data_IF_704151795319
#
_entry.id   IF_704151795319
#
_cell.length_a   1.000
_cell.length_b   1.000
_cell.length_c   1.000
_cell.angle_alpha   90.00
_cell.angle_beta   90.00
_cell.angle_gamma   90.00
#
_symmetry.space_group_name_H-M   'P 1'
#
loop_
_entity.id
_entity.type
_entity.pdbx_description
1 polymer ?
#
# COMPACT_ATOMS: atom_id res chain seq x y z
N UNK A 1 16.18 -7.24 -5.54
CA UNK A 1 15.11 -6.83 -4.95
C UNK A 1 13.84 -6.43 -5.66
N UNK A 2 12.78 -6.67 -4.46
CA UNK A 2 11.24 -6.35 -5.44
C UNK A 2 11.78 -4.73 -5.10
N UNK A 3 11.11 -3.94 -6.08
CA UNK A 3 11.10 -2.29 -6.04
C UNK A 3 9.99 -2.16 -4.79
N UNK A 4 10.30 -0.96 -4.26
CA UNK A 4 9.02 -0.87 -3.28
C UNK A 4 7.92 -0.90 -3.80
N UNK A 5 7.07 -1.73 -4.24
CA UNK A 5 5.96 -1.83 -4.70
C UNK A 5 4.29 -1.89 -4.47
N UNK A 6 3.99 -0.81 -4.42
CA UNK A 6 2.21 -0.79 -4.15
C UNK A 6 1.63 -1.41 -5.58
N UNK A 7 1.47 -3.08 -5.55
CA UNK A 7 0.92 -3.79 -6.19
C UNK A 7 -0.43 -3.97 -5.38
N UNK A 8 -1.43 -3.74 -5.90
CA UNK A 8 -2.80 -3.87 -5.58
C UNK A 8 -3.62 -5.10 -5.99
N UNK A 9 -3.83 -5.55 -5.47
CA UNK A 9 -5.00 -6.62 -6.41
C UNK A 9 -6.43 -6.81 -5.72
N UNK A 10 -7.25 -6.89 -6.05
CA UNK A 10 -8.72 -7.10 -6.06
C UNK A 10 -9.36 -8.65 -6.02
N UNK A 11 -8.96 -9.46 -4.52
CA UNK A 11 -9.01 -10.90 -5.45
C UNK A 11 -10.77 -11.32 -4.95
N UNK A 12 -11.55 -12.24 -5.43
CA UNK A 12 -12.86 -12.66 -5.04
C UNK A 12 -13.14 -14.05 -5.09
N UNK A 13 -13.77 -14.61 -3.88
CA UNK A 13 -14.21 -16.00 -3.87
C UNK A 13 -15.60 -16.27 -3.96
N UNK A 14 -16.21 -16.98 -4.59
CA UNK A 14 -17.71 -17.83 -3.87
C UNK A 14 -17.64 -19.17 -3.37
N UNK A 15 -18.09 -18.64 -2.07
CA UNK A 15 -18.21 -20.09 -1.46
C UNK A 15 -19.63 -20.36 -1.62
N UNK A 16 -19.86 -21.95 -2.27
CA UNK A 16 -20.63 -22.16 -2.28
C UNK A 16 -21.44 -23.22 -0.91
N UNK A 17 -22.74 -22.14 -0.23
CA UNK A 17 -23.15 -22.55 0.89
C UNK A 17 -24.28 -23.84 0.91
N UNK A 18 -23.65 -24.81 1.40
CA UNK A 18 -24.22 -26.24 1.31
C UNK A 18 -25.77 -25.97 1.99
N UNK A 19 -27.21 -25.48 1.43
CA UNK A 19 -27.83 -25.55 2.37
C UNK A 19 -28.63 -27.13 2.35
N UNK A 20 -28.40 -27.88 3.57
CA UNK A 20 -28.86 -28.87 3.60
C UNK A 20 -30.38 -29.00 3.65
N UNK A 21 -31.30 -29.40 2.44
CA UNK A 21 -32.83 -29.46 2.57
C UNK A 21 -33.00 -30.72 2.74
N UNK A 22 -33.17 -31.81 3.69
CA UNK A 22 -33.92 -32.70 3.59
C UNK A 22 -35.29 -32.60 3.23
N UNK A 23 -35.77 -32.88 2.31
CA UNK A 23 -36.74 -33.70 1.26
C UNK A 23 -36.91 -34.68 0.47
N UNK A 24 -36.44 -35.75 0.53
CA UNK A 24 -36.99 -36.59 -0.04
C UNK A 24 -37.66 -37.09 -1.65
N UNK A 25 -37.05 -37.72 -2.84
CA UNK A 25 -37.14 -37.91 -4.05
C UNK A 25 -37.96 -37.35 -4.69
N UNK A 26 -36.99 -37.44 -6.08
CA UNK A 26 -37.45 -37.68 -7.02
C UNK A 26 -36.23 -37.39 -8.28
N UNK A 27 -36.26 -38.49 -9.05
CA UNK A 27 -35.08 -37.60 -10.18
C UNK A 27 -35.38 -36.69 -11.00
N UNK A 28 -34.18 -36.00 -10.90
CA UNK A 28 -33.61 -35.22 -12.60
C UNK A 28 -32.26 -34.99 -12.21
N UNK A 29 -31.51 -35.47 -13.46
CA UNK A 29 -30.14 -34.99 -13.04
C UNK A 29 -30.05 -33.14 -13.34
N UNK A 30 -29.83 -32.68 -12.65
CA UNK A 30 -29.42 -31.56 -12.26
C UNK A 30 -27.77 -31.58 -12.44
N UNK A 31 -27.47 -31.13 -13.40
CA UNK A 31 -26.08 -31.72 -13.32
C UNK A 31 -25.54 -30.09 -13.08
N UNK A 32 -24.52 -30.53 -11.73
CA UNK A 32 -23.93 -29.56 -11.05
C UNK A 32 -22.72 -29.10 -12.25
N UNK A 33 -23.36 -28.08 -12.75
CA UNK A 33 -22.05 -27.48 -13.09
C UNK A 33 -21.54 -26.88 -12.07
N UNK A 34 -20.91 -27.50 -11.36
CA UNK A 34 -19.65 -26.62 -10.89
C UNK A 34 -18.74 -25.37 -11.60
N UNK A 35 -19.64 -24.25 -11.59
CA UNK A 35 -19.05 -23.23 -12.19
C UNK A 35 -17.54 -23.56 -11.27
N UNK A 36 -16.31 -23.66 -11.76
CA UNK A 36 -15.23 -23.07 -11.00
C UNK A 36 -14.91 -21.88 -10.87
N UNK A 37 -15.68 -21.23 -10.32
CA UNK A 37 -15.58 -19.72 -9.65
C UNK A 37 -13.80 -19.17 -9.56
N UNK A 38 -13.12 -19.25 -10.84
CA UNK A 38 -11.51 -18.95 -10.79
C UNK A 38 -11.61 -17.74 -9.44
N UNK A 39 -10.90 -17.19 -8.77
CA UNK A 39 -10.43 -15.63 -8.66
C UNK A 39 -10.37 -15.07 -9.76
N UNK A 40 -11.59 -14.44 -10.12
CA UNK A 40 -11.33 -12.42 -10.38
C UNK A 40 -10.08 -11.85 -10.27
N UNK A 41 -9.18 -11.52 -10.80
CA UNK A 41 -7.84 -10.64 -10.11
C UNK A 41 -8.57 -9.37 -11.01
N UNK A 42 -8.22 -8.03 -9.81
CA UNK A 42 -7.93 -7.03 -10.80
C UNK A 42 -7.00 -5.78 -10.34
N UNK A 43 -5.91 -6.22 -11.20
CA UNK A 43 -4.36 -5.39 -11.06
C UNK A 43 -4.85 -3.80 -10.70
N UNK A 44 -4.74 -2.77 -10.27
CA UNK A 44 -4.85 -1.72 -10.05
C UNK A 44 -3.95 -0.70 -9.91
N UNK A 45 -3.11 -0.65 -11.10
CA UNK A 45 -1.74 -0.36 -11.65
C UNK A 45 -1.99 0.90 -12.39
N UNK A 46 -3.18 1.78 -12.94
CA UNK A 46 -3.21 2.45 -13.42
C UNK A 46 -4.15 4.02 -12.84
N UNK A 47 -4.00 5.28 -13.17
CA UNK A 47 -5.09 6.21 -13.10
C UNK A 47 -4.44 6.88 -11.15
N UNK A 48 -3.04 6.62 -11.05
CA UNK A 48 -2.71 6.77 -9.72
C UNK A 48 -2.16 8.41 -10.11
N UNK A 49 -2.24 9.13 -8.81
CA UNK A 49 -1.99 10.73 -8.93
C UNK A 49 -1.34 10.40 -7.21
N UNK A 50 -0.65 10.87 -7.22
CA UNK A 50 0.25 11.41 -6.02
C UNK A 50 0.34 13.19 -5.48
N UNK A 51 0.65 13.20 -4.13
CA UNK A 51 0.92 14.39 -3.73
C UNK A 51 2.02 14.32 -2.01
N UNK A 52 2.34 15.69 -1.59
CA UNK A 52 2.56 15.85 -0.45
C UNK A 52 1.07 16.04 0.42
N UNK A 53 0.64 15.20 1.48
CA UNK A 53 -0.53 15.01 2.16
C UNK A 53 -0.94 17.22 2.36
N UNK A 54 -0.08 17.92 2.67
CA UNK A 54 -0.94 19.20 3.09
C UNK A 54 -0.91 20.29 1.85
N UNK A 55 -0.52 19.47 0.64
CA UNK A 55 -0.52 20.12 -0.74
C UNK A 55 -2.26 19.96 -0.75
N UNK A 56 -2.73 21.06 -2.28
CA UNK A 56 -3.75 20.83 -2.93
C UNK A 56 -3.61 19.90 -4.46
N UNK A 57 -2.10 20.36 -4.45
CA UNK A 57 -1.84 19.64 -6.02
C UNK A 57 -1.38 18.15 -6.41
N UNK A 58 -2.62 17.71 -6.92
CA UNK A 58 -2.19 16.23 -7.48
C UNK A 58 -1.30 16.05 -8.83
N UNK A 59 -0.40 15.04 -9.12
CA UNK A 59 0.58 14.88 -9.80
C UNK A 59 0.43 13.30 -10.29
N UNK A 60 0.42 12.94 -11.23
CA UNK A 60 0.59 11.63 -11.69
C UNK A 60 1.66 11.25 -11.46
N UNK A 61 1.39 9.77 -11.33
CA UNK A 61 1.97 8.54 -9.80
C UNK A 61 2.05 7.39 -10.96
N UNK A 62 3.18 6.10 -10.70
CA UNK A 62 3.39 5.25 -11.54
C UNK A 62 3.25 4.14 -9.89
N UNK A 63 2.82 3.08 -10.52
CA UNK A 63 2.39 2.35 -9.10
C UNK A 63 2.35 0.85 -9.75
N UNK A 64 3.69 -0.33 -9.40
CA UNK A 64 4.32 0.29 -8.26
C UNK A 64 5.52 1.12 -8.54
N UNK A 65 5.54 2.16 -7.43
CA UNK A 65 6.56 3.53 -7.55
C UNK A 65 7.15 3.64 -5.84
N UNK A 66 7.62 4.92 -6.42
CA UNK A 66 7.97 5.56 -4.99
C UNK A 66 7.90 7.34 -5.55
N UNK A 67 7.47 8.10 -4.26
CA UNK A 67 7.46 9.54 -3.80
C UNK A 67 8.51 10.02 -4.65
N UNK A 68 9.82 9.80 -4.48
CA UNK A 68 11.35 10.04 -5.41
C UNK A 68 11.23 10.22 -6.81
N UNK A 69 10.28 8.65 -7.41
CA UNK A 69 10.22 8.29 -8.57
C UNK A 69 9.00 9.08 -9.38
N UNK A 70 8.31 9.33 -8.67
CA UNK A 70 7.51 10.10 -9.29
C UNK A 70 7.12 11.91 -9.06
N UNK A 71 7.69 12.21 -8.19
CA UNK A 71 8.57 13.83 -8.07
C UNK A 71 9.61 13.90 -9.19
N UNK A 72 10.36 13.28 -9.31
CA UNK A 72 11.43 13.21 -10.53
C UNK A 72 10.67 13.10 -11.91
N UNK A 73 9.88 12.41 -12.10
CA UNK A 73 9.04 12.42 -13.33
C UNK A 73 7.90 13.27 -13.79
N UNK A 74 7.67 13.70 -12.85
CA UNK A 74 7.02 15.20 -12.87
C UNK A 74 7.93 16.47 -12.87
N UNK A 75 9.19 16.39 -12.72
CA UNK A 75 10.55 17.61 -12.81
C UNK A 75 9.81 18.26 -11.36
N UNK A 76 9.65 18.20 -10.43
CA UNK A 76 9.21 18.80 -9.05
C UNK A 76 10.93 18.19 -8.53
N UNK A 77 11.84 17.76 -8.46
CA UNK A 77 13.10 17.81 -7.93
C UNK A 77 13.99 17.21 -9.03
N UNK A 78 15.44 17.42 -8.89
CA UNK A 78 16.47 17.24 -9.55
C UNK A 78 16.85 16.12 -9.53
N UNK A 79 17.50 15.06 -10.24
CA UNK A 79 18.25 13.77 -10.31
C UNK A 79 18.67 13.71 -9.13
N UNK A 80 18.38 12.47 -8.16
CA UNK A 80 19.07 12.26 -6.94
C UNK A 80 20.15 11.81 -6.91
N UNK A 81 20.69 11.25 -7.95
CA UNK A 81 21.42 10.67 -7.93
C UNK A 81 23.06 11.39 -8.97
N UNK A 82 22.86 12.56 -9.31
CA UNK A 82 23.57 13.81 -9.90
C UNK A 82 24.14 14.95 -8.84
N UNK A 83 25.41 14.51 -8.86
CA UNK A 83 26.17 15.74 -7.88
C UNK A 83 26.49 14.81 -6.14
N UNK A 84 25.89 15.99 -5.65
CA UNK A 84 25.60 16.13 -4.07
C UNK A 84 23.63 16.77 -4.34
N UNK A 85 22.75 16.24 -5.41
CA UNK A 85 21.53 16.89 -4.86
C UNK A 85 20.57 16.02 -3.93
N UNK A 86 21.01 14.82 -3.34
CA UNK A 86 20.30 14.02 -2.22
C UNK A 86 20.33 14.65 -1.11
N UNK A 87 21.12 15.81 -1.08
CA UNK A 87 21.61 16.66 0.38
C UNK A 87 20.68 17.92 0.20
N UNK A 88 19.80 17.93 -0.86
CA UNK A 88 19.01 19.68 -1.68
C UNK A 88 17.35 18.68 -0.86
N UNK A 89 17.79 17.29 -1.38
CA UNK A 89 16.37 16.51 -1.31
C UNK A 89 15.66 15.74 0.24
N UNK A 90 16.69 16.17 1.06
CA UNK A 90 16.35 15.12 2.68
C UNK A 90 14.32 15.89 2.77
N UNK A 91 14.34 16.74 2.68
CA UNK A 91 12.79 17.33 2.92
C UNK A 91 12.05 16.02 2.66
N UNK A 92 12.21 15.72 1.69
CA UNK A 92 11.04 14.29 0.82
C UNK A 92 10.63 13.85 2.53
N UNK A 93 11.89 12.97 3.18
CA UNK A 93 11.02 11.95 3.79
C UNK A 93 10.66 12.35 5.54
N UNK A 94 11.02 13.97 5.58
CA UNK A 94 10.08 14.51 6.71
C UNK A 94 8.99 14.77 6.35
N UNK A 95 7.99 14.65 5.06
CA UNK A 95 6.68 15.06 4.41
C UNK A 95 5.63 13.34 4.65
N UNK A 96 4.99 13.82 4.68
CA UNK A 96 3.44 12.65 4.73
C UNK A 96 3.46 13.16 3.14
N UNK A 97 2.88 11.72 2.62
CA UNK A 97 2.47 11.42 0.93
C UNK A 97 1.23 10.94 0.88
N UNK A 98 0.41 11.34 0.26
CA UNK A 98 -0.67 10.33 -0.40
C UNK A 98 -0.60 9.99 -2.04
N UNK A 99 -1.21 8.46 -2.00
CA UNK A 99 -1.61 8.47 -3.60
C UNK A 99 -2.99 8.10 -3.31
N UNK A 100 -3.36 7.66 -4.32
CA UNK A 100 -4.75 7.58 -4.54
C UNK A 100 -5.07 7.20 -6.12
N UNK A 101 -6.18 6.33 -6.56
CA UNK A 101 -6.50 5.59 -7.83
C UNK A 101 -7.97 5.86 -7.65
N UNK A 102 -8.82 5.68 -8.76
CA UNK A 102 -10.55 5.13 -9.13
C UNK A 102 -10.45 3.82 -9.83
N UNK A 103 -11.15 3.02 -9.89
CA UNK A 103 -11.65 1.89 -9.97
C UNK A 103 -12.80 1.30 -10.48
N UNK A 104 -13.39 0.51 -11.35
CA UNK A 104 -14.77 0.30 -11.55
C UNK A 104 -15.31 -1.23 -10.91
N UNK A 105 -16.05 -1.07 -9.77
CA UNK A 105 -16.50 -2.38 -9.32
C UNK A 105 -17.83 -2.70 -9.63
N UNK A 106 -17.93 -3.79 -10.82
CA UNK A 106 -19.30 -4.22 -11.71
C UNK A 106 -19.96 -5.09 -10.42
N UNK A 107 -21.50 -5.60 -10.68
CA UNK A 107 -22.43 -6.00 -10.11
C UNK A 107 -21.98 -7.45 -9.67
N UNK A 108 -21.05 -8.33 -10.54
CA UNK A 108 -20.42 -9.55 -10.71
C UNK A 108 -19.30 -9.55 -9.53
N UNK A 109 -18.32 -8.91 -9.49
CA UNK A 109 -17.51 -9.15 -8.19
C UNK A 109 -18.27 -8.64 -6.69
N UNK A 110 -19.73 -7.88 -6.94
CA UNK A 110 -20.44 -7.41 -5.87
C UNK A 110 -20.97 -8.79 -4.96
N UNK A 111 -21.59 -9.71 -6.13
CA UNK A 111 -22.08 -10.96 -5.72
C UNK A 111 -21.42 -11.97 -4.98
N UNK A 112 -20.21 -11.71 -5.32
CA UNK A 112 -18.89 -12.71 -4.37
C UNK A 112 -18.83 -12.59 -3.40
N UNK A 113 -18.93 -13.45 -2.27
CA UNK A 113 -19.05 -13.76 -1.33
C UNK A 113 -17.86 -13.16 -0.31
N UNK A 114 -16.57 -13.56 -0.91
CA UNK A 114 -15.52 -12.85 -0.16
C UNK A 114 -14.74 -11.63 -1.32
N UNK A 115 -14.26 -10.18 -0.72
CA UNK A 115 -13.68 -9.17 -1.89
C UNK A 115 -12.49 -8.89 -1.06
N UNK A 116 -11.44 -9.26 -1.40
CA UNK A 116 -9.99 -8.48 -0.72
C UNK A 116 -9.06 -7.90 -1.31
N UNK A 117 -8.79 -6.77 -0.68
CA UNK A 117 -7.48 -6.06 -1.35
C UNK A 117 -6.36 -6.48 -0.99
N UNK A 118 -5.40 -6.73 -1.95
CA UNK A 118 -4.06 -7.18 -1.49
C UNK A 118 -3.15 -6.57 -1.89
N UNK A 119 -2.21 -5.75 -1.01
CA UNK A 119 -0.74 -5.02 -1.18
C UNK A 119 -0.08 -5.84 -1.20
N UNK A 120 1.24 -6.47 -2.40
CA UNK A 120 2.40 -6.97 -2.11
C UNK A 120 3.47 -6.05 -0.85
N UNK A 121 3.31 -5.00 -0.90
CA UNK A 121 4.22 -4.45 -0.10
C UNK A 121 3.70 -2.69 0.07
N UNK A 122 4.13 -2.12 1.07
CA UNK A 122 3.70 -0.47 1.06
C UNK A 122 4.92 -0.12 2.51
N UNK A 123 5.85 0.77 1.37
CA UNK A 123 6.75 1.40 2.38
C UNK A 123 6.54 2.63 2.83
N UNK A 124 6.52 2.28 4.48
CA UNK A 124 5.86 1.57 5.32
C UNK A 124 5.06 2.12 5.77
N UNK A 125 5.61 2.93 6.22
CA UNK A 125 3.94 3.51 7.24
C UNK A 125 2.49 4.05 6.65
N UNK A 126 1.33 3.69 6.56
CA UNK A 126 0.31 3.90 5.67
C UNK A 126 -0.33 3.59 6.76
N UNK A 127 -1.97 4.28 6.22
CA UNK A 127 -2.85 4.39 6.70
C UNK A 127 -3.67 4.44 5.32
N UNK A 128 -4.64 3.06 5.04
CA UNK A 128 -5.50 2.59 3.02
C UNK A 128 -6.74 3.12 3.73
N UNK A 129 -7.23 4.10 2.93
CA UNK A 129 -8.82 4.48 3.03
C UNK A 129 -9.24 3.70 1.53
N UNK A 130 -11.10 3.24 1.85
CA UNK A 130 -11.43 3.17 0.39
C UNK A 130 -12.62 3.43 0.99
N UNK A 131 -13.46 4.69 -0.26
CA UNK A 131 -14.45 4.99 -0.26
C UNK A 131 -14.62 6.23 1.03
N UNK A 132 -13.25 6.80 1.48
CA UNK A 132 -12.78 7.42 2.84
C UNK A 132 -13.12 6.72 3.75
N UNK A 133 -13.35 5.31 3.69
CA UNK A 133 -13.38 4.60 5.22
C UNK A 133 -11.95 3.99 5.41
N UNK A 134 -11.62 4.00 6.17
CA UNK A 134 -9.96 3.54 6.64
C UNK A 134 -10.52 1.75 7.22
N UNK A 135 -9.52 1.32 6.06
CA UNK A 135 -9.08 -0.35 5.92
C UNK A 135 -8.40 -0.94 6.71
N UNK A 136 -7.03 -0.05 6.57
CA UNK A 136 -5.43 -0.65 6.58
C UNK A 136 -4.82 0.10 7.55
N UNK A 137 -4.38 -0.26 8.37
CA UNK A 137 -2.60 0.40 8.70
C UNK A 137 -1.67 -0.48 8.55
N UNK A 138 -0.57 -0.16 7.51
CA UNK A 138 0.66 -0.20 7.89
C UNK A 138 1.78 -0.49 8.46
N UNK A 139 2.58 -1.45 8.44
CA UNK A 139 4.02 -0.73 9.33
C UNK A 139 5.26 -1.43 8.90
N UNK A 140 5.09 -2.12 7.66
CA UNK A 140 6.03 -2.78 7.60
C UNK A 140 6.37 -3.66 5.86
N UNK A 141 7.59 -3.09 5.41
CA UNK A 141 7.17 -3.19 4.06
C UNK A 141 7.85 -4.71 3.70
N UNK A 142 8.57 -5.31 4.03
CA UNK A 142 8.51 -6.68 4.04
C UNK A 142 7.49 -7.81 4.09
N UNK A 143 5.87 -7.11 4.72
CA UNK A 143 4.91 -7.98 4.47
C UNK A 143 4.05 -7.35 3.48
N UNK A 144 3.65 -8.56 2.59
CA UNK A 144 2.27 -8.36 2.51
C UNK A 144 1.36 -8.17 3.66
N UNK A 145 0.04 -7.15 2.79
CA UNK A 145 -0.96 -7.07 3.94
C UNK A 145 -2.08 -7.50 3.02
N UNK A 146 -3.29 -7.92 3.36
CA UNK A 146 -4.88 -8.50 2.69
C UNK A 146 -6.15 -8.17 3.73
N UNK A 147 -6.96 -7.57 3.15
CA UNK A 147 -7.94 -6.88 3.83
C UNK A 147 -9.31 -7.51 2.89
N UNK A 148 -10.40 -7.97 3.81
CA UNK A 148 -11.66 -8.41 3.20
C UNK A 148 -11.88 -6.66 3.05
N UNK A 149 -12.63 -6.32 1.86
CA UNK A 149 -13.21 -4.76 1.54
C UNK A 149 -14.51 -5.51 1.22
N UNK A 150 -15.25 -6.00 0.92
CA UNK A 150 -16.23 -5.96 0.44
C UNK A 150 -17.54 -5.19 0.85
N UNK A 151 -17.16 -4.83 1.98
CA UNK A 151 -18.11 -4.07 2.72
C UNK A 151 -18.27 -2.70 2.93
N UNK A 152 -17.27 -2.12 2.25
CA UNK A 152 -16.57 -0.84 1.87
C UNK A 152 -16.33 -0.23 0.61
N UNK A 153 -17.29 -1.34 -0.36
CA UNK A 153 -17.09 -1.06 -2.22
C UNK A 153 -18.50 -0.77 -1.88
N UNK A 154 -18.75 -0.18 -3.30
CA UNK A 154 -19.82 0.54 -4.18
C UNK A 154 -19.80 -0.05 -5.55
N UNK A 155 -21.14 -0.57 -6.00
CA UNK A 155 -20.92 -0.70 -7.41
C UNK A 155 -20.69 0.65 -8.24
N UNK A 156 -20.11 0.61 -9.18
CA UNK A 156 -19.34 1.85 -9.92
C UNK A 156 -18.02 2.41 -9.65
N UNK A 157 -17.95 3.55 -9.54
CA UNK A 157 -16.59 3.59 -9.46
C UNK A 157 -16.16 3.99 -7.57
N UNK A 158 -14.79 3.40 -7.39
CA UNK A 158 -14.47 3.56 -5.91
C UNK A 158 -13.07 4.29 -5.99
N UNK A 159 -13.15 4.38 -5.08
CA UNK A 159 -11.46 5.88 -4.73
C UNK A 159 -10.79 4.97 -3.93
N UNK A 160 -9.43 4.29 -4.15
CA UNK A 160 -8.44 4.23 -3.26
C UNK A 160 -7.27 5.15 -2.53
N UNK A 161 -7.51 5.54 -1.34
CA UNK A 161 -6.18 6.49 -1.04
C UNK A 161 -5.53 6.10 -0.04
N UNK A 162 -3.69 6.00 0.26
CA UNK A 162 -2.97 5.23 0.78
C UNK A 162 -1.86 6.85 1.24
N UNK A 163 -2.39 7.01 3.04
CA UNK A 163 -1.62 7.75 3.06
C UNK A 163 -0.30 7.68 4.07
N UNK A 164 0.75 7.90 3.13
CA UNK A 164 1.99 7.09 3.85
C UNK A 164 2.72 8.43 5.00
N UNK A 165 3.26 8.16 6.22
CA UNK A 165 3.30 8.73 7.25
C UNK A 165 5.19 8.94 7.13
N UNK A 166 5.84 10.10 7.45
CA UNK A 166 7.13 10.45 7.15
C UNK A 166 7.64 9.17 8.14
N UNK A 167 8.48 8.28 7.31
CA UNK A 167 9.07 7.31 8.23
C UNK A 167 10.16 7.70 9.64
N UNK A 168 10.42 8.78 9.23
CA UNK A 168 11.46 9.58 10.06
C UNK A 168 10.64 10.18 11.62
N UNK A 169 9.68 10.68 11.06
CA UNK A 169 8.50 11.21 12.40
C UNK A 169 8.06 9.92 13.07
N UNK A 170 7.19 9.04 12.24
CA UNK A 170 7.32 7.69 12.99
C UNK A 170 8.37 6.82 13.19
N UNK A 171 9.87 6.87 12.84
CA UNK A 171 10.99 6.66 13.31
C UNK A 171 10.97 7.15 14.91
N UNK A 172 11.10 8.23 14.86
CA UNK A 172 11.69 9.49 16.07
C UNK A 172 10.42 9.50 17.33
N UNK A 173 9.14 8.85 17.08
CA UNK A 173 8.67 8.64 17.94
C UNK A 173 8.65 7.14 18.68
N UNK A 174 8.43 6.19 17.86
CA UNK A 174 9.52 5.20 17.98
C UNK A 174 10.66 4.81 19.04
N UNK A 175 11.60 5.83 18.69
CA UNK A 175 12.97 5.92 19.52
C UNK A 175 12.46 6.75 20.85
N UNK A 176 11.87 7.60 20.55
CA UNK A 176 11.89 8.49 22.25
C UNK A 176 10.88 8.10 23.31
N UNK A 177 9.99 7.14 22.75
CA UNK A 177 9.34 5.78 23.19
C UNK A 177 10.24 5.02 23.78
N UNK A 178 11.41 4.43 23.32
CA UNK A 178 12.14 3.26 23.48
C UNK A 178 12.75 3.44 25.36
N UNK A 179 12.59 2.68 26.13
CA UNK A 179 13.05 3.06 27.03
C UNK A 179 14.86 2.33 27.34
N UNK A 180 14.84 2.14 26.36
CA UNK A 180 16.62 1.86 25.87
C UNK A 180 17.51 2.34 24.51
N UNK A 181 18.26 3.45 25.26
CA UNK A 181 19.10 3.87 23.54
C UNK A 181 19.67 2.63 22.80
N UNK A 182 19.31 2.31 21.54
CA UNK A 182 20.23 1.60 20.85
C UNK A 182 21.13 1.87 19.76
N UNK A 183 22.24 1.61 19.50
CA UNK A 183 23.20 2.86 19.17
C UNK A 183 22.82 1.83 17.30
N UNK A 184 23.07 3.18 16.41
CA UNK A 184 22.94 3.10 15.25
C UNK A 184 24.25 3.82 14.54
N UNK A 185 24.68 3.42 13.30
CA UNK A 185 26.08 4.25 12.34
C UNK A 185 25.78 4.40 11.40
N UNK A 186 24.74 4.01 10.34
CA UNK A 186 24.35 3.68 9.21
C UNK A 186 24.05 5.44 8.91
N UNK A 187 23.05 5.72 9.67
CA UNK A 187 22.26 7.31 9.20
C UNK A 187 23.67 8.41 9.54
N UNK A 188 23.35 9.47 8.27
CA UNK A 188 24.59 10.00 8.84
C UNK A 188 23.57 11.14 9.79
N UNK A 189 22.77 11.11 10.95
CA UNK A 189 22.03 11.78 11.71
C UNK A 189 22.93 11.74 12.98
N UNK A 190 22.48 12.55 13.38
CA UNK A 190 23.30 13.20 15.17
C UNK A 190 22.84 11.74 16.29
N UNK A 191 23.49 11.15 16.86
CA UNK A 191 22.75 10.13 17.79
C UNK A 191 21.77 11.12 18.93
N UNK A 192 20.93 10.12 18.86
CA UNK A 192 19.22 10.22 19.42
C UNK A 192 18.28 10.71 17.86
N UNK A 193 18.82 10.42 16.52
CA UNK A 193 18.02 10.86 15.65
C UNK A 193 17.99 9.85 14.69
N UNK A 194 18.65 8.92 15.38
CA UNK A 194 18.91 7.58 14.06
C UNK A 194 18.25 6.63 14.30
N UNK A 195 17.09 6.31 13.80
CA UNK A 195 15.69 5.83 14.10
C UNK A 195 15.31 4.74 13.06
N UNK A 196 16.40 4.06 12.00
CA UNK A 196 16.53 3.12 11.72
C UNK A 196 16.40 1.73 12.18
N UNK A 197 16.61 1.32 13.61
CA UNK A 197 17.14 0.33 14.11
C UNK A 197 15.34 0.33 14.93
N UNK A 198 14.48 0.93 14.92
CA UNK A 198 12.72 0.88 15.52
C UNK A 198 12.30 0.95 14.25
N UNK A 199 12.44 1.16 13.05
CA UNK A 199 11.67 0.89 11.79
C UNK A 199 11.62 -0.40 10.44
N UNK A 200 9.98 -1.29 10.49
CA UNK A 200 10.56 -2.32 9.81
C UNK A 200 10.52 -1.97 7.78
N UNK A 201 11.64 -1.03 7.71
CA UNK A 201 11.98 -0.52 6.05
C UNK A 201 13.19 -1.08 6.00
N UNK A 202 13.65 -1.14 4.73
CA UNK A 202 15.10 -1.43 3.93
C UNK A 202 16.10 -0.03 5.09
N UNK A 203 17.11 -0.95 5.66
CA UNK A 203 17.93 -0.38 6.48
C UNK A 203 19.01 0.49 5.88
N UNK A 204 18.92 0.77 4.36
CA UNK A 204 20.29 1.21 3.58
C UNK A 204 19.37 2.40 3.05
N UNK A 205 18.25 2.42 3.43
CA UNK A 205 17.23 3.64 3.02
C UNK A 205 17.66 4.68 3.75
N UNK A 206 18.09 4.56 5.43
CA UNK A 206 18.70 5.71 5.38
C UNK A 206 19.86 6.31 5.29
N UNK A 207 21.01 5.81 4.22
CA UNK A 207 21.75 5.77 4.07
C UNK A 207 22.57 4.58 4.78
N UNK A 208 24.21 4.76 4.00
CA UNK A 208 24.77 3.56 3.52
C UNK A 208 26.35 4.10 3.89
N UNK A 209 27.35 3.13 4.11
CA UNK A 209 29.17 3.19 3.50
C UNK A 209 28.79 3.35 1.67
N UNK A 210 28.29 3.04 0.74
CA UNK A 210 28.05 2.85 -0.35
C UNK A 210 26.78 3.44 -1.12
N UNK A 211 26.19 3.98 -0.12
CA UNK A 211 24.64 4.79 -0.73
C UNK A 211 23.97 5.19 -0.23
N UNK A 212 23.31 6.61 -0.94
CA UNK A 212 22.20 7.01 -0.90
C UNK A 212 20.84 6.64 -0.56
#
# INVERSE_FOLDING_TARGET
>A
MRKATIDVRLTSLMKHLSLFFLFAASFLQLGCNKTESFPTEIILSEGWLFRESNSSDWFPATVPGTVHTDLLNNNLINDPFLGNNEADLQWIEDKDWEYKTTFIVDQELMENDVVELEFDGLDTYSDVYLNEQPILKADNMFRAWQIACKKFLREGENELRIHFHSPITEGQEKLNASPHFIPTSNEPKPVGYQTSVHTRKAQYHYGWDWGP
#
